data_IF_664707422045
#
_entry.id   IF_664707422045
#
_cell.length_a   1.000
_cell.length_b   1.000
_cell.length_c   1.000
_cell.angle_alpha   90.00
_cell.angle_beta   90.00
_cell.angle_gamma   90.00
#
_symmetry.space_group_name_H-M   'P 1'
#
loop_
_entity.id
_entity.type
_entity.pdbx_description
1 polymer ?
#
# COMPACT_ATOMS: atom_id res chain seq x y z
N UNK A 1 -25.70 11.56 7.76
CA UNK A 1 -24.93 12.58 7.82
C UNK A 1 -23.23 12.34 8.66
N UNK A 2 -23.38 11.56 9.88
CA UNK A 2 -22.06 11.52 10.35
C UNK A 2 -21.20 10.42 9.47
N UNK A 3 -22.07 9.26 8.96
CA UNK A 3 -21.39 7.70 7.94
C UNK A 3 -20.76 8.46 6.93
N UNK A 4 -21.87 9.55 6.43
CA UNK A 4 -21.27 10.47 4.85
C UNK A 4 -20.24 10.77 4.95
N UNK A 5 -20.42 11.65 6.24
CA UNK A 5 -18.97 12.67 6.51
C UNK A 5 -17.76 11.78 6.62
N UNK A 6 -17.64 10.99 7.22
CA UNK A 6 -16.64 10.08 7.13
C UNK A 6 -16.79 9.36 5.79
N UNK A 7 -17.25 8.31 5.18
CA UNK A 7 -16.97 7.95 3.82
C UNK A 7 -16.28 9.14 2.94
N UNK A 8 -17.12 10.24 2.82
CA UNK A 8 -16.24 11.25 2.25
C UNK A 8 -14.81 12.02 2.27
N UNK A 9 -14.66 11.89 3.61
CA UNK A 9 -13.09 12.28 4.39
C UNK A 9 -12.34 10.97 3.92
N UNK A 10 -12.59 9.42 3.57
CA UNK A 10 -11.85 8.89 3.43
C UNK A 10 -11.67 8.80 1.75
N UNK A 11 -12.75 8.96 1.08
CA UNK A 11 -12.75 8.94 -0.40
C UNK A 11 -11.64 10.32 -0.92
N UNK A 12 -11.75 11.53 0.18
CA UNK A 12 -10.97 12.59 -0.63
C UNK A 12 -9.49 12.28 -0.05
N UNK A 13 -9.04 11.80 1.17
CA UNK A 13 -8.12 11.55 1.34
C UNK A 13 -7.61 10.79 0.30
N UNK A 14 -8.20 9.53 -0.02
CA UNK A 14 -7.32 8.64 -1.26
C UNK A 14 -6.95 9.56 -2.62
N UNK A 15 -8.07 10.60 -2.48
CA UNK A 15 -7.96 11.36 -4.20
C UNK A 15 -6.69 12.41 -3.82
N UNK A 16 -6.92 12.84 -2.98
CA UNK A 16 -5.78 14.07 -2.27
C UNK A 16 -3.98 13.48 -2.32
N UNK A 17 -4.12 11.91 -1.84
CA UNK A 17 -2.66 11.40 -2.20
C UNK A 17 -2.73 11.22 -3.86
N UNK A 18 -3.54 10.47 -4.18
CA UNK A 18 -3.48 10.19 -5.61
C UNK A 18 -2.35 11.46 -6.50
N UNK A 19 -3.44 12.78 -6.20
CA UNK A 19 -3.45 13.54 -6.60
C UNK A 19 -1.48 14.13 -6.53
N UNK A 20 -1.52 13.82 -5.27
CA UNK A 20 0.06 14.71 -4.95
C UNK A 20 1.41 13.44 -5.51
N UNK A 21 0.94 12.00 -5.47
CA UNK A 21 2.09 10.91 -6.41
C UNK A 21 2.10 11.74 -7.40
N UNK A 22 0.69 11.93 -8.23
CA UNK A 22 1.27 12.48 -9.75
C UNK A 22 1.18 13.74 -9.85
N UNK A 23 1.59 14.23 -8.98
CA UNK A 23 2.23 15.71 -9.40
C UNK A 23 3.13 15.05 -8.81
N UNK A 24 4.07 14.84 -7.94
CA UNK A 24 5.55 14.59 -7.82
C UNK A 24 6.24 13.79 -9.16
N UNK A 25 5.37 12.88 -9.99
CA UNK A 25 5.68 12.52 -10.79
C UNK A 25 6.52 13.03 -11.88
N UNK A 26 5.57 14.19 -11.96
CA UNK A 26 6.02 15.55 -13.14
C UNK A 26 7.01 16.14 -12.94
N UNK A 27 8.45 16.23 -13.34
CA UNK A 27 9.07 16.81 -12.99
C UNK A 27 9.47 18.56 -13.86
N UNK A 28 8.66 18.18 -15.66
CA UNK A 28 8.25 19.23 -16.28
C UNK A 28 7.07 18.42 -17.30
N UNK A 29 5.79 19.24 -16.49
CA UNK A 29 4.62 18.81 -17.18
C UNK A 29 4.22 19.00 -18.42
N UNK A 30 3.83 18.51 -19.44
CA UNK A 30 3.48 18.91 -21.17
C UNK A 30 2.40 20.07 -20.15
N UNK A 31 1.80 20.38 -21.24
CA UNK A 31 0.59 21.44 -21.73
C UNK A 31 -0.80 20.66 -20.74
N UNK A 32 -0.57 19.43 -21.60
CA UNK A 32 -2.01 18.76 -21.43
C UNK A 32 -1.18 18.27 -19.66
N UNK A 33 -0.41 17.42 -19.50
CA UNK A 33 -0.56 17.40 -17.98
C UNK A 33 -0.79 18.25 -16.87
N UNK A 34 -0.50 19.91 -17.33
CA UNK A 34 -1.12 20.87 -16.43
C UNK A 34 -2.26 20.73 -16.34
N UNK A 35 -2.98 20.74 -17.96
CA UNK A 35 -4.70 20.52 -17.87
C UNK A 35 -5.07 19.68 -17.24
N UNK A 36 -4.87 18.19 -17.08
CA UNK A 36 -5.20 17.39 -16.21
C UNK A 36 -4.80 17.60 -14.44
N UNK A 37 -3.90 18.09 -14.23
CA UNK A 37 -3.43 17.99 -13.01
C UNK A 37 -4.40 19.31 -12.15
N UNK A 38 -4.77 20.72 -12.77
CA UNK A 38 -5.59 21.57 -11.99
C UNK A 38 -7.08 21.26 -12.53
N UNK A 39 -7.41 20.61 -13.72
CA UNK A 39 -8.96 19.40 -13.58
C UNK A 39 -9.23 18.95 -12.05
N UNK A 40 -8.00 17.90 -12.01
CA UNK A 40 -8.24 16.79 -10.77
C UNK A 40 -8.20 17.79 -9.68
N UNK A 41 -7.47 18.94 -9.40
CA UNK A 41 -7.50 19.79 -8.11
C UNK A 41 -8.54 20.40 -7.97
N UNK A 42 -9.49 21.23 -9.08
CA UNK A 42 -10.38 21.33 -9.22
C UNK A 42 -11.99 20.64 -8.51
N UNK A 43 -11.52 19.71 -8.82
CA UNK A 43 -12.61 18.54 -8.68
C UNK A 43 -12.39 18.15 -7.35
N UNK A 44 -11.27 18.38 -6.78
CA UNK A 44 -10.56 17.61 -5.37
C UNK A 44 -10.88 19.01 -4.35
N UNK A 45 -10.69 20.54 -5.16
CA UNK A 45 -11.36 21.61 -4.20
C UNK A 45 -12.56 21.70 -3.96
N UNK A 46 -13.37 21.03 -4.79
CA UNK A 46 -15.07 20.80 -4.57
C UNK A 46 -15.29 19.83 -3.55
N UNK A 47 -14.79 18.58 -3.72
CA UNK A 47 -14.69 17.70 -2.33
C UNK A 47 -14.69 18.03 -1.41
N UNK A 48 -13.55 18.74 -1.37
CA UNK A 48 -13.27 19.44 0.01
C UNK A 48 -13.80 20.39 0.63
N UNK A 49 -14.78 21.69 -0.11
CA UNK A 49 -15.83 22.66 0.16
C UNK A 49 -17.00 21.75 0.35
N UNK A 50 -17.21 20.51 -0.16
CA UNK A 50 -18.47 19.71 0.29
C UNK A 50 -18.25 18.93 1.76
N UNK A 51 -17.23 18.61 1.99
CA UNK A 51 -17.07 17.87 3.09
C UNK A 51 -16.85 19.09 4.34
N UNK A 52 -16.15 20.23 4.09
CA UNK A 52 -16.31 21.22 4.94
C UNK A 52 -17.61 21.90 5.88
N UNK A 53 -18.81 21.39 4.36
CA UNK A 53 -19.94 22.35 4.67
C UNK A 53 -20.34 20.82 5.94
N UNK A 54 -20.58 19.80 5.77
CA UNK A 54 -20.53 18.83 6.53
C UNK A 54 -20.18 18.53 8.02
N UNK A 55 -18.79 19.46 7.84
CA UNK A 55 -18.14 19.48 9.35
C UNK A 55 -18.66 20.39 9.76
N UNK A 56 -19.60 21.47 9.74
CA UNK A 56 -19.85 22.58 10.03
C UNK A 56 -21.04 22.13 11.16
N UNK A 57 -21.96 20.90 10.41
CA UNK A 57 -23.57 20.72 10.84
C UNK A 57 -23.06 19.35 12.09
N UNK A 58 -21.94 18.39 11.68
CA UNK A 58 -21.49 17.25 12.16
C UNK A 58 -20.45 17.43 13.20
N UNK A 59 -19.55 18.42 12.92
CA UNK A 59 -18.05 18.21 13.86
C UNK A 59 -17.82 19.71 13.83
N UNK A 60 -18.16 21.07 14.27
CA UNK A 60 -17.91 22.20 14.36
C UNK A 60 -16.34 22.00 14.59
N UNK A 61 -16.23 21.24 15.65
CA UNK A 61 -14.88 21.51 16.47
C UNK A 61 -13.62 21.25 15.57
N UNK A 62 -14.09 20.28 14.54
CA UNK A 62 -12.68 20.21 13.10
C UNK A 62 -12.12 21.70 12.63
N UNK A 63 -13.15 22.21 12.49
CA UNK A 63 -13.25 23.62 12.28
C UNK A 63 -12.40 24.21 12.46
N UNK A 64 -12.70 24.30 13.94
CA UNK A 64 -11.42 24.75 14.64
C UNK A 64 -10.17 24.88 15.09
N UNK A 65 -9.96 23.69 15.17
CA UNK A 65 -8.37 22.95 15.14
C UNK A 65 -8.06 23.41 14.00
N UNK A 66 -9.12 23.22 12.07
CA UNK A 66 -8.38 23.83 10.97
C UNK A 66 -8.09 25.23 11.25
N UNK A 67 -8.49 26.03 11.90
CA UNK A 67 -8.47 27.65 11.72
C UNK A 67 -6.95 27.77 12.57
N UNK A 68 -6.28 27.08 13.06
CA UNK A 68 -5.83 27.28 13.91
C UNK A 68 -4.26 26.28 13.54
N UNK A 69 -4.71 25.48 12.74
CA UNK A 69 -3.38 24.76 12.26
C UNK A 69 -2.19 25.25 10.96
N UNK A 70 -1.11 25.40 11.24
CA UNK A 70 -0.19 25.96 10.60
C UNK A 70 -0.29 26.20 8.96
N UNK A 71 -0.78 25.04 8.59
CA UNK A 71 -1.15 24.91 7.00
C UNK A 71 -1.86 25.93 6.75
N UNK A 72 -3.00 26.51 7.54
CA UNK A 72 -4.00 27.50 7.13
C UNK A 72 -3.29 29.08 7.45
N UNK A 73 -2.25 29.33 8.55
CA UNK A 73 -1.82 30.51 8.74
C UNK A 73 -0.63 31.30 8.24
N UNK A 74 0.37 29.93 7.80
CA UNK A 74 1.14 31.12 7.02
C UNK A 74 0.93 31.83 5.58
N UNK A 75 -0.35 31.49 5.02
CA UNK A 75 -0.48 31.99 3.92
C UNK A 75 0.27 32.20 2.12
N UNK A 76 -1.08 31.86 1.53
CA UNK A 76 -0.86 31.64 -0.07
C UNK A 76 -1.87 30.36 0.17
N UNK A 77 -3.02 30.33 -1.32
CA UNK A 77 -4.19 29.53 -1.26
C UNK A 77 -3.42 27.95 -1.07
N UNK A 78 -3.26 27.08 -0.38
CA UNK A 78 -2.77 25.99 -0.21
C UNK A 78 -3.27 25.13 -1.35
N UNK A 79 -2.20 24.56 -2.32
CA UNK A 79 -2.77 23.35 -3.55
C UNK A 79 -4.13 22.03 -2.44
N UNK A 80 -5.08 22.17 -3.23
CA UNK A 80 -6.14 21.12 -2.50
C UNK A 80 -5.34 19.59 -2.26
N UNK A 81 -4.30 19.27 -2.50
CA UNK A 81 -3.53 18.37 -2.12
C UNK A 81 -3.03 18.12 -0.53
N UNK A 82 -2.42 19.20 -0.17
CA UNK A 82 -1.84 19.94 0.98
C UNK A 82 -2.57 20.11 2.23
N UNK A 83 -3.81 20.75 1.65
CA UNK A 83 -4.76 21.01 2.77
C UNK A 83 -5.36 19.89 3.57
N UNK A 84 -4.73 19.96 5.33
CA UNK A 84 -5.41 19.06 6.10
C UNK A 84 -7.12 18.91 6.28
N UNK A 85 -7.33 17.26 5.75
CA UNK A 85 -8.69 16.90 6.00
C UNK A 85 -8.51 16.31 7.45
N UNK A 86 -8.70 16.94 8.26
CA UNK A 86 -9.07 16.84 10.07
C UNK A 86 -10.37 15.60 10.19
N UNK A 87 -10.01 14.20 10.43
CA UNK A 87 -10.51 13.38 10.67
C UNK A 87 -11.02 12.93 12.27
N UNK A 88 -11.99 12.56 12.88
CA UNK A 88 -12.46 12.01 14.47
C UNK A 88 -11.09 11.28 15.22
N UNK A 89 -10.68 10.91 14.12
CA UNK A 89 -9.03 10.43 14.93
C UNK A 89 -8.05 11.68 14.95
N UNK A 90 -7.60 12.49 13.99
CA UNK A 90 -7.02 13.63 14.31
C UNK A 90 -7.63 14.85 15.73
N UNK A 91 -8.51 14.21 16.21
CA UNK A 91 -8.77 15.83 17.05
C UNK A 91 -8.66 15.03 18.47
N UNK A 92 -8.47 16.48 19.15
CA UNK A 92 -8.54 15.93 20.91
C UNK A 92 -9.08 15.42 21.40
N UNK A 93 -9.34 14.25 22.30
CA UNK A 93 -10.18 13.66 23.20
C UNK A 93 -11.72 14.52 23.75
N UNK A 94 -11.29 15.53 23.60
CA UNK A 94 -12.51 16.31 24.13
C UNK A 94 -13.67 16.22 23.56
N UNK A 95 -14.33 14.87 23.50
CA UNK A 95 -16.52 15.04 23.92
C UNK A 95 -16.93 15.79 22.96
N UNK A 96 -17.00 15.38 22.02
CA UNK A 96 -18.75 15.64 21.18
C UNK A 96 -18.89 14.55 20.16
N UNK A 97 -17.23 13.83 19.43
CA UNK A 97 -17.55 12.89 18.32
C UNK A 97 -17.11 11.76 18.71
N UNK A 98 -17.66 10.84 19.96
CA UNK A 98 -17.54 9.98 20.22
C UNK A 98 -18.34 8.52 19.21
N UNK A 99 -19.46 9.19 18.87
CA UNK A 99 -20.04 8.09 17.71
C UNK A 99 -19.37 8.52 16.20
N UNK A 100 -19.12 9.44 15.84
CA UNK A 100 -18.10 9.65 14.88
C UNK A 100 -16.45 8.52 14.57
N UNK A 101 -15.83 8.58 16.02
CA UNK A 101 -15.09 8.00 15.84
C UNK A 101 -15.18 6.53 16.06
N UNK A 102 -16.61 5.92 15.96
CA UNK A 102 -16.78 4.25 16.42
C UNK A 102 -16.97 4.41 14.75
N UNK A 103 -17.43 4.97 14.43
CA UNK A 103 -18.21 4.82 12.84
C UNK A 103 -16.51 4.76 12.02
N UNK A 104 -15.45 5.83 12.40
CA UNK A 104 -14.58 5.92 11.34
C UNK A 104 -13.62 4.56 12.05
N UNK A 105 -13.94 4.26 12.84
CA UNK A 105 -12.93 2.87 13.39
C UNK A 105 -13.27 1.25 12.65
N UNK A 106 -14.81 1.62 12.44
CA UNK A 106 -15.42 0.27 11.51
C UNK A 106 -15.28 0.45 10.25
N UNK A 107 -14.95 2.21 9.50
CA UNK A 107 -13.89 2.57 8.52
C UNK A 107 -12.78 2.36 8.26
N UNK A 108 -12.31 2.36 9.09
CA UNK A 108 -10.57 1.78 8.70
C UNK A 108 -10.31 0.36 9.16
N UNK A 109 -11.08 -0.14 9.74
CA UNK A 109 -11.22 -1.65 8.96
C UNK A 109 -11.55 -1.77 7.94
N UNK A 110 -12.85 -1.92 7.47
CA UNK A 110 -12.54 -2.12 5.93
C UNK A 110 -11.56 -1.56 5.10
N UNK A 111 -11.48 -0.29 5.43
CA UNK A 111 -10.14 0.63 4.63
C UNK A 111 -8.11 -0.25 4.76
N UNK A 112 -8.49 -0.85 6.05
CA UNK A 112 -6.93 -1.49 6.13
C UNK A 112 -7.34 -3.15 4.83
N UNK A 113 -8.72 -3.84 5.25
CA UNK A 113 -8.29 -5.24 4.55
C UNK A 113 -8.71 -4.65 2.90
N UNK A 114 -9.31 -3.74 2.63
CA UNK A 114 -9.43 -3.50 0.97
C UNK A 114 -7.93 -3.10 0.71
N UNK A 115 -7.10 -2.57 1.29
CA UNK A 115 -5.82 -1.86 0.60
C UNK A 115 -4.88 -3.33 1.04
N UNK A 116 -4.84 -4.00 1.71
CA UNK A 116 -4.26 -5.00 1.45
C UNK A 116 -4.86 -6.45 0.23
N UNK A 117 -5.68 -6.34 0.49
CA UNK A 117 -6.41 -6.83 -0.83
C UNK A 117 -6.54 -6.33 -2.05
N UNK A 118 -6.09 -5.22 -2.32
CA UNK A 118 -5.14 -4.40 -3.26
C UNK A 118 -3.74 -4.30 -3.19
N UNK A 119 -3.12 -4.64 -2.03
CA UNK A 119 -1.90 -4.72 -2.10
C UNK A 119 -1.26 -6.32 -2.88
N UNK A 120 -1.98 -7.44 -2.16
CA UNK A 120 -1.94 -8.80 -2.58
C UNK A 120 -1.87 -9.07 -4.28
N UNK A 121 -3.10 -8.29 -4.96
CA UNK A 121 -3.56 -8.10 -6.25
C UNK A 121 -2.50 -7.45 -7.14
N UNK A 122 -1.79 -6.02 -6.82
CA UNK A 122 -1.16 -5.46 -7.17
C UNK A 122 0.37 -6.11 -7.59
N UNK A 123 0.68 -7.44 -6.08
CA UNK A 123 1.88 -7.44 -6.25
C UNK A 123 2.03 -9.10 -7.08
N UNK A 124 0.59 -9.80 -6.75
CA UNK A 124 0.46 -10.73 -8.08
C UNK A 124 0.55 -10.60 -9.24
N UNK A 125 0.08 -9.13 -9.88
CA UNK A 125 0.52 -9.15 -11.09
C UNK A 125 1.55 -8.26 -11.12
N UNK A 126 2.32 -7.58 -10.67
CA UNK A 126 3.51 -7.28 -10.82
C UNK A 126 4.25 -8.73 -11.13
N UNK A 127 4.46 -9.66 -10.23
CA UNK A 127 4.91 -11.15 -10.14
C UNK A 127 4.64 -11.91 -11.64
N UNK A 128 3.41 -11.70 -12.39
CA UNK A 128 3.35 -12.36 -13.74
C UNK A 128 3.65 -11.44 -14.31
N UNK A 129 3.81 -10.13 -14.55
CA UNK A 129 4.43 -9.53 -15.64
C UNK A 129 6.33 -9.91 -15.53
N UNK A 130 6.31 -9.78 -14.13
CA UNK A 130 8.22 -10.12 -14.36
C UNK A 130 8.19 -11.20 -15.14
N UNK A 131 7.30 -12.02 -14.69
CA UNK A 131 7.64 -13.54 -15.51
C UNK A 131 7.32 -13.55 -17.16
N UNK A 132 6.95 -12.76 -17.40
CA UNK A 132 6.15 -12.38 -18.57
C UNK A 132 7.44 -12.18 -19.32
N UNK A 133 7.87 -11.33 -19.09
CA UNK A 133 9.33 -10.41 -19.41
C UNK A 133 10.50 -11.48 -19.49
N UNK A 134 10.36 -12.10 -18.37
CA UNK A 134 11.74 -13.02 -18.91
C UNK A 134 11.51 -14.22 -19.27
N UNK A 135 10.28 -14.92 -19.83
CA UNK A 135 9.87 -15.80 -20.98
C UNK A 135 9.64 -15.23 -22.13
N UNK A 136 8.86 -14.19 -22.40
CA UNK A 136 8.51 -14.16 -23.44
C UNK A 136 9.07 -12.64 -24.49
N UNK A 137 9.82 -12.15 -23.70
CA UNK A 137 10.45 -11.04 -24.19
C UNK A 137 12.06 -10.98 -24.02
N UNK A 138 12.53 -12.26 -24.64
CA UNK A 138 14.00 -12.91 -24.93
C UNK A 138 14.22 -12.59 -26.26
N UNK A 139 15.47 -11.50 -26.75
CA UNK A 139 15.75 -10.99 -27.52
C UNK A 139 15.38 -9.96 -28.14
N UNK A 140 13.73 -9.47 -27.44
CA UNK A 140 13.51 -8.46 -28.22
C UNK A 140 14.32 -6.83 -27.70
N UNK A 141 14.05 -5.79 -29.11
CA UNK A 141 14.30 -4.68 -28.85
C UNK A 141 14.10 -4.04 -27.22
N UNK A 142 14.32 -2.14 -27.03
CA UNK A 142 13.74 -1.87 -26.27
C UNK A 142 12.08 -2.24 -25.45
N UNK A 143 12.09 -2.71 -24.31
CA UNK A 143 10.65 -3.17 -23.76
C UNK A 143 10.17 -2.12 -23.12
N UNK A 144 10.03 -0.50 -24.09
CA UNK A 144 9.21 0.08 -22.79
C UNK A 144 7.86 0.12 -22.18
N UNK A 145 6.92 -0.21 -23.61
CA UNK A 145 5.89 -0.43 -23.15
C UNK A 145 5.49 -1.70 -21.63
N UNK A 146 6.40 -2.49 -21.40
CA UNK A 146 6.50 -3.13 -20.52
C UNK A 146 7.01 -3.25 -19.25
N UNK A 147 7.91 -2.14 -19.42
CA UNK A 147 8.55 -1.32 -18.11
C UNK A 147 7.41 0.35 -17.46
N UNK A 148 7.11 0.21 -19.06
CA UNK A 148 5.86 1.52 -18.33
C UNK A 148 4.66 0.41 -18.00
N UNK A 149 4.07 -0.44 -18.00
CA UNK A 149 3.19 -1.20 -17.34
C UNK A 149 3.59 -2.24 -15.87
N UNK A 150 4.81 -1.90 -15.87
CA UNK A 150 6.17 -2.54 -14.31
C UNK A 150 5.79 -0.99 -13.51
N UNK A 151 6.13 0.01 -14.07
CA UNK A 151 5.92 1.35 -13.07
C UNK A 151 4.52 1.72 -13.00
N UNK A 152 3.78 1.47 -13.36
CA UNK A 152 2.09 1.37 -13.18
C UNK A 152 1.71 0.98 -11.97
N UNK A 153 1.80 -0.28 -11.79
CA UNK A 153 1.76 -1.35 -11.04
C UNK A 153 2.98 -1.02 -9.47
N UNK A 154 3.56 -0.38 -9.73
CA UNK A 154 4.83 0.21 -8.47
C UNK A 154 3.73 1.50 -7.92
N UNK A 155 3.77 2.12 -8.69
CA UNK A 155 2.62 3.13 -8.38
C UNK A 155 1.63 2.75 -7.56
N UNK A 156 0.70 1.77 -7.92
CA UNK A 156 -0.62 1.24 -7.15
C UNK A 156 0.10 0.49 -5.91
N UNK A 157 1.11 -0.23 -5.66
CA UNK A 157 1.75 -0.84 -5.19
C UNK A 157 1.84 0.52 -3.49
N UNK A 158 2.69 1.32 -4.10
CA UNK A 158 2.68 2.76 -3.23
C UNK A 158 1.88 2.85 -2.70
N UNK A 159 0.28 3.05 -3.40
CA UNK A 159 -0.75 4.10 -3.31
C UNK A 159 -1.74 2.94 -2.05
N UNK A 160 -1.63 2.03 -2.43
CA UNK A 160 -2.27 0.77 -1.61
C UNK A 160 -0.92 0.57 -0.21
N UNK A 161 0.11 0.58 -0.37
CA UNK A 161 1.19 0.70 0.98
C UNK A 161 0.16 2.15 1.84
N UNK A 162 0.58 3.29 1.43
CA UNK A 162 0.15 4.39 2.06
C UNK A 162 -1.07 4.09 2.26
N UNK A 163 -2.22 3.73 1.71
CA UNK A 163 -3.67 3.96 2.57
C UNK A 163 -4.02 3.31 3.35
N UNK A 164 -3.12 2.04 3.76
CA UNK A 164 -3.00 0.46 4.47
C UNK A 164 -2.26 1.67 5.98
N UNK A 165 -1.33 1.92 5.66
CA UNK A 165 -0.06 2.38 6.75
C UNK A 165 -1.03 3.64 7.49
N UNK A 166 -1.82 4.56 6.36
CA UNK A 166 -2.90 6.06 7.32
C UNK A 166 -3.41 4.52 8.42
N UNK A 167 -4.40 4.04 7.10
CA UNK A 167 -5.63 3.80 7.90
C UNK A 167 -5.13 3.18 8.91
N UNK A 168 -3.79 1.92 9.27
CA UNK A 168 -2.94 1.56 10.64
C UNK A 168 -3.13 2.75 11.35
N UNK A 169 -2.41 3.81 11.16
CA UNK A 169 -1.73 5.22 12.20
C UNK A 169 -3.05 5.45 12.94
N UNK A 170 -4.26 5.87 12.31
CA UNK A 170 -5.39 6.40 12.49
C UNK A 170 -6.31 5.89 13.53
N UNK A 171 -6.49 4.28 13.02
CA UNK A 171 -6.20 3.36 14.41
C UNK A 171 -5.95 2.94 15.36
N UNK A 172 -4.60 2.91 15.33
CA UNK A 172 -4.00 3.06 16.25
C UNK A 172 -3.86 4.55 17.55
N UNK A 173 -4.91 5.78 16.63
CA UNK A 173 -4.89 6.91 17.54
C UNK A 173 -6.53 6.59 18.30
N UNK A 174 -7.21 6.13 17.63
CA UNK A 174 -8.23 6.02 18.13
C UNK A 174 -8.42 5.23 19.01
N UNK A 175 -7.61 3.93 19.04
CA UNK A 175 -7.23 3.16 20.62
C UNK A 175 -6.38 3.55 21.53
N UNK A 176 -5.83 4.85 21.26
CA UNK A 176 -4.95 5.88 22.73
C UNK A 176 -3.21 4.50 22.20
N UNK A 177 -2.86 4.53 21.09
CA UNK A 177 -1.37 4.19 21.09
C UNK A 177 -1.38 2.53 21.17
N UNK A 178 -2.47 1.67 22.17
CA UNK A 178 -2.32 0.35 22.19
C UNK A 178 -2.56 -0.50 20.97
N UNK A 179 -1.63 -0.81 20.58
CA UNK A 179 -0.88 -1.91 19.55
C UNK A 179 -1.55 -3.46 19.57
N UNK A 180 -2.09 -3.71 20.61
CA UNK A 180 -2.74 -4.91 20.71
C UNK A 180 -3.98 -4.81 20.37
N UNK A 181 -4.84 -3.23 20.48
CA UNK A 181 -6.48 -3.85 20.03
C UNK A 181 -6.57 -3.28 18.93
N UNK A 182 -5.56 -2.55 18.02
CA UNK A 182 -5.89 -2.33 16.90
C UNK A 182 -6.19 -3.80 15.70
N UNK A 183 -5.80 -4.79 16.22
CA UNK A 183 -5.96 -6.14 15.43
C UNK A 183 -5.46 -6.04 13.84
N UNK A 184 -5.05 -5.19 13.44
CA UNK A 184 -3.96 -5.11 12.52
C UNK A 184 -2.68 -4.94 12.70
N UNK A 185 -1.78 -5.72 11.79
CA UNK A 185 -0.39 -5.62 11.77
C UNK A 185 0.09 -4.34 10.97
N UNK A 186 1.31 -4.04 11.90
CA UNK A 186 1.83 -3.00 11.24
C UNK A 186 2.81 -3.19 9.89
N UNK A 187 2.45 -2.76 8.48
CA UNK A 187 3.15 -3.25 7.63
C UNK A 187 4.12 -2.34 7.34
N UNK A 188 5.45 -3.08 7.43
CA UNK A 188 6.58 -2.88 6.87
C UNK A 188 7.23 -3.14 5.33
N UNK A 189 7.89 -2.02 5.25
CA UNK A 189 8.58 -1.90 3.62
C UNK A 189 9.14 -3.24 3.32
N UNK A 190 9.40 -4.57 4.43
CA UNK A 190 9.68 -5.35 4.24
C UNK A 190 9.08 -6.39 4.04
N UNK A 191 7.68 -5.71 4.49
CA UNK A 191 6.51 -6.79 3.93
C UNK A 191 5.94 -6.59 2.80
N UNK A 192 6.36 -5.55 1.80
CA UNK A 192 6.32 -5.59 0.57
C UNK A 192 6.34 -6.71 -0.53
N UNK A 193 6.79 -7.86 -0.28
CA UNK A 193 7.05 -8.25 -1.47
C UNK A 193 6.42 -9.59 -1.64
N UNK A 194 6.77 -9.76 -3.23
CA UNK A 194 5.70 -10.77 -3.94
C UNK A 194 5.94 -12.42 -3.24
N UNK A 195 4.78 -12.97 -3.49
CA UNK A 195 4.88 -14.38 -3.16
C UNK A 195 6.42 -15.38 -3.33
N UNK A 196 7.22 -14.88 -4.35
CA UNK A 196 8.33 -15.23 -4.81
C UNK A 196 9.52 -14.68 -4.28
N UNK A 197 9.52 -13.23 -3.85
CA UNK A 197 10.46 -12.79 -3.35
C UNK A 197 11.13 -13.72 -1.73
N UNK A 198 12.79 -14.57 -2.22
CA UNK A 198 13.48 -14.95 -0.82
C UNK A 198 13.67 -13.58 0.47
N UNK A 199 13.27 -14.27 1.33
CA UNK A 199 13.70 -12.92 2.44
C UNK A 199 15.63 -13.56 2.73
N UNK A 200 16.11 -12.85 1.92
CA UNK A 200 17.89 -13.22 2.09
C UNK A 200 17.87 -13.62 3.80
N UNK A 201 18.01 -14.44 4.15
CA UNK A 201 18.60 -14.95 5.49
C UNK A 201 19.99 -15.37 5.20
N UNK A 202 20.67 -13.67 5.63
CA UNK A 202 22.42 -13.66 5.64
C UNK A 202 23.13 -14.87 5.26
N UNK A 203 23.60 -15.36 3.50
CA UNK A 203 23.90 -16.16 3.18
C UNK A 203 24.89 -14.92 2.71
N UNK A 204 26.59 -15.13 3.45
CA UNK A 204 27.78 -14.80 2.69
C UNK A 204 27.47 -15.17 0.75
N UNK A 205 27.50 -13.71 0.61
CA UNK A 205 27.74 -13.87 -1.11
C UNK A 205 29.45 -14.88 -1.11
N UNK A 206 29.32 -15.70 -1.96
CA UNK A 206 30.72 -16.08 -2.06
C UNK A 206 31.55 -14.98 -2.65
N UNK A 207 32.72 -14.75 -2.32
CA UNK A 207 33.71 -13.87 -2.90
C UNK A 207 33.89 -14.27 -3.91
N UNK A 208 33.55 -13.71 -5.49
CA UNK A 208 33.90 -14.18 -6.85
C UNK A 208 35.27 -13.39 -6.99
N UNK A 209 36.10 -14.15 -6.55
CA UNK A 209 38.08 -13.89 -7.20
C UNK A 209 37.68 -12.82 -7.98
N UNK A 210 38.75 -12.04 -7.89
CA UNK A 210 39.08 -11.07 -8.72
C UNK A 210 40.04 -11.56 -10.02
N UNK A 211 39.85 -11.84 -10.87
CA UNK A 211 40.82 -11.71 -12.00
C UNK A 211 40.31 -11.16 -13.53
N UNK A 212 40.97 -10.69 -13.71
CA UNK A 212 40.93 -9.34 -15.38
C UNK A 212 41.30 -10.18 -16.17
N UNK A 213 40.10 -9.96 -17.16
CA UNK A 213 40.26 -10.44 -18.36
C UNK A 213 39.16 -9.64 -19.50
N UNK A 214 39.35 -8.56 -20.06
CA UNK A 214 39.06 -8.04 -21.21
C UNK A 214 39.08 -8.91 -22.35
N UNK A 215 37.98 -9.36 -22.77
CA UNK A 215 37.45 -9.93 -24.29
C UNK A 215 36.38 -10.40 -24.89
N UNK A 216 35.64 -9.71 -25.45
CA UNK A 216 34.38 -10.56 -26.13
C UNK A 216 34.42 -11.25 -26.64
N UNK A 217 33.28 -12.73 -26.29
CA UNK A 217 32.96 -13.47 -26.68
C UNK A 217 31.52 -14.00 -26.17
N UNK A 218 31.17 -15.00 -26.99
CA UNK A 218 29.57 -15.16 -26.92
C UNK A 218 29.74 -16.29 -25.71
N UNK A 219 28.64 -16.34 -24.72
CA UNK A 219 28.45 -17.39 -23.48
C UNK A 219 26.98 -17.42 -24.01
N UNK A 220 26.97 -19.02 -24.19
CA UNK A 220 26.18 -19.93 -23.91
C UNK A 220 25.31 -20.32 -22.62
N UNK A 221 24.44 -19.55 -22.40
CA UNK A 221 24.24 -20.37 -20.95
C UNK A 221 22.98 -21.47 -21.04
N UNK A 222 23.11 -22.12 -20.42
CA UNK A 222 22.52 -23.38 -20.41
C UNK A 222 21.39 -23.68 -19.95
N UNK A 223 20.28 -24.22 -20.70
CA UNK A 223 19.47 -24.91 -20.32
C UNK A 223 19.16 -24.73 -18.34
N UNK A 224 17.48 -24.79 -18.45
CA UNK A 224 16.99 -24.80 -16.59
C UNK A 224 17.66 -25.20 -15.89
N UNK A 225 19.23 -24.76 -15.29
CA UNK A 225 19.60 -25.07 -13.89
C UNK A 225 19.14 -23.89 -12.88
N UNK A 226 18.43 -23.33 -11.41
CA UNK A 226 18.77 -22.33 -10.48
C UNK A 226 19.47 -21.98 -10.54
N UNK A 227 20.01 -21.02 -10.46
CA UNK A 227 21.24 -20.09 -10.16
C UNK A 227 21.94 -20.64 -8.70
N UNK A 228 23.30 -21.55 -8.71
CA UNK A 228 23.79 -22.37 -8.43
C UNK A 228 23.93 -21.59 -7.00
N UNK A 229 23.29 -21.87 -5.86
CA UNK A 229 23.01 -21.08 -4.34
C UNK A 229 22.07 -20.63 -4.25
N UNK A 230 20.73 -20.76 -5.40
CA UNK A 230 19.36 -20.53 -4.66
C UNK A 230 18.89 -21.38 -3.40
N UNK A 231 18.11 -21.11 -2.36
CA UNK A 231 18.05 -22.06 -1.07
C UNK A 231 16.77 -22.65 -2.16
N UNK A 232 16.58 -23.98 -1.94
CA UNK A 232 15.53 -24.73 -1.76
C UNK A 232 14.10 -24.06 -1.53
N UNK A 233 12.85 -24.78 -2.26
CA UNK A 233 11.83 -23.90 -1.48
C UNK A 233 10.98 -23.86 -0.04
N UNK A 234 11.52 -24.76 0.79
CA UNK A 234 11.50 -25.01 1.87
C UNK A 234 12.50 -23.67 2.81
N UNK A 235 13.02 -23.17 2.60
CA UNK A 235 13.78 -21.86 2.79
C UNK A 235 13.10 -20.75 2.84
N UNK A 236 12.09 -20.83 2.02
CA UNK A 236 11.13 -19.40 1.78
C UNK A 236 10.45 -18.97 2.96
N UNK A 237 10.74 -17.79 3.19
CA UNK A 237 9.65 -17.17 4.42
C UNK A 237 8.62 -16.56 3.60
N UNK A 238 7.48 -16.77 3.55
CA UNK A 238 6.58 -15.75 3.04
C UNK A 238 6.03 -14.23 3.82
N UNK A 239 5.94 -13.62 3.18
CA UNK A 239 5.62 -12.35 4.13
C UNK A 239 4.12 -12.57 4.40
N UNK A 240 3.84 -11.85 6.03
CA UNK A 240 2.58 -12.17 6.32
C UNK A 240 1.01 -11.50 5.57
N UNK A 241 1.68 -10.14 4.82
CA UNK A 241 0.72 -10.23 3.75
C UNK A 241 -0.05 -11.14 3.17
N UNK A 242 1.13 -12.46 2.77
CA UNK A 242 0.17 -13.33 1.97
C UNK A 242 -0.75 -14.62 2.90
N UNK A 243 0.00 -14.52 4.57
CA UNK A 243 -1.02 -15.50 5.46
C UNK A 243 -2.31 -15.14 5.46
N UNK A 244 -2.95 -16.38 5.87
CA UNK A 244 -4.32 -15.54 6.14
C UNK A 244 -4.69 -15.31 7.65
N UNK A 245 -5.97 -14.74 7.44
CA UNK A 245 -5.77 -14.13 8.97
C UNK A 245 -5.86 -15.20 10.54
N UNK A 246 -5.57 -16.37 10.25
CA UNK A 246 -5.93 -17.40 11.25
C UNK A 246 -4.10 -17.90 11.75
N UNK A 247 -2.84 -17.50 10.57
CA UNK A 247 -1.85 -17.82 10.80
C UNK A 247 -1.19 -17.80 12.02
N UNK A 248 -1.63 -16.12 12.60
CA UNK A 248 -0.84 -16.01 14.23
C UNK A 248 -1.23 -16.69 15.44
N UNK A 249 -2.58 -17.22 15.22
CA UNK A 249 -3.68 -17.71 16.05
C UNK A 249 -2.66 -19.78 16.15
N UNK A 250 -2.17 -19.66 16.37
CA UNK A 250 -1.00 -21.12 16.76
C UNK A 250 -1.88 -22.39 16.70
N UNK A 251 -2.86 -21.81 17.55
CA UNK A 251 -3.65 -22.80 18.07
C UNK A 251 -4.87 -23.58 16.70
N UNK A 252 -5.22 -22.64 16.33
CA UNK A 252 -6.08 -22.67 14.89
C UNK A 252 -5.43 -23.21 14.15
N UNK A 253 -4.60 -22.73 13.72
CA UNK A 253 -3.33 -23.05 12.60
C UNK A 253 -2.98 -24.34 12.66
N UNK A 254 -3.11 -25.23 13.76
CA UNK A 254 -2.84 -26.41 14.29
C UNK A 254 -4.36 -27.41 13.40
N UNK A 255 -5.27 -27.19 14.31
CA UNK A 255 -6.45 -27.69 13.56
C UNK A 255 -6.90 -27.53 12.64
N UNK A 256 -6.67 -26.90 11.51
CA UNK A 256 -7.15 -26.66 10.21
C UNK A 256 -5.88 -27.40 9.80
N UNK A 257 -4.89 -27.36 9.53
CA UNK A 257 -3.42 -28.54 9.44
C UNK A 257 -4.34 -29.49 9.75
N UNK A 258 -4.35 -30.23 10.73
CA UNK A 258 -4.95 -31.66 10.82
C UNK A 258 -6.03 -31.87 10.21
N UNK A 259 -7.24 -31.25 9.94
CA UNK A 259 -8.19 -31.02 9.14
C UNK A 259 -7.98 -31.44 7.40
N UNK A 260 -6.71 -30.57 7.17
CA UNK A 260 -6.28 -30.82 5.72
C UNK A 260 -5.59 -31.77 5.39
N UNK A 261 -4.82 -32.29 7.05
CA UNK A 261 -4.02 -33.45 6.10
C UNK A 261 -5.12 -34.46 5.95
N UNK A 262 -6.28 -34.86 6.50
CA UNK A 262 -7.48 -35.97 6.54
C UNK A 262 -7.59 -36.04 5.23
N UNK A 263 -8.13 -34.60 5.12
CA UNK A 263 -9.00 -34.55 3.49
C UNK A 263 -7.68 -35.40 2.83
N UNK A 264 -6.08 -34.04 2.66
CA UNK A 264 -5.49 -34.65 1.53
C UNK A 264 -5.33 -36.42 1.82
N UNK A 265 -5.47 -37.46 2.84
CA UNK A 265 -5.38 -38.83 2.96
C UNK A 265 -6.66 -39.26 2.21
N UNK A 266 -7.16 -38.96 3.01
CA UNK A 266 -9.12 -39.33 1.71
C UNK A 266 -9.06 -39.48 0.95
N UNK A 267 -8.48 -37.89 -0.22
CA UNK A 267 -8.83 -37.88 -1.45
C UNK A 267 -7.17 -39.15 -2.13
N UNK A 268 -6.68 -39.62 -1.52
CA UNK A 268 -5.16 -40.09 -2.00
C UNK A 268 -5.71 -41.84 -1.59
N UNK A 269 -6.78 -42.07 -0.63
CA UNK A 269 -7.57 -43.64 -0.71
C UNK A 269 -8.46 -43.97 -1.97
#
# INVERSE_FOLDING_TARGET
SAFELSQIALTNCYHRRQLSVEVALFRDPTSQQIAQITESRNRLQRKITRLRKLQAVVCPLALQVLSTHPTTIDSSPPHPESVPLLFPSDLPKLSSCSRLRLIEGRLRDGQCQDSLDQLRNDLLIKSRLHTYKKSNARHQGATTRTRSRMDRYDRKIKLSTLRYQRAWAAKLELVENDVTKVGWQKLRQEDIRTMHDVKNRNIPRPATTSEDVVGETEVDIPETTPPTGAPGEGFRTMSWIWMGSGSQNLATSELLYSGLKVEWCKAYA
#
